data_IF_692096788452
#
_entry.id   IF_692096788452
#
_cell.length_a   1.000
_cell.length_b   1.000
_cell.length_c   1.000
_cell.angle_alpha   90.00
_cell.angle_beta   90.00
_cell.angle_gamma   90.00
#
_symmetry.space_group_name_H-M   'P 1'
#
loop_
_entity.id
_entity.type
_entity.pdbx_description
1 polymer ?
#
# COMPACT_ATOMS: atom_id res chain seq x y z
N UNK A 1 25.62 -14.05 0.45
CA UNK A 1 24.92 -13.49 1.30
C UNK A 1 24.23 -12.42 1.10
N UNK A 2 22.88 -12.78 1.54
CA UNK A 2 22.27 -11.64 1.06
C UNK A 2 21.90 -10.87 2.21
N UNK A 3 22.41 -9.99 2.83
CA UNK A 3 22.15 -8.96 3.46
C UNK A 3 21.02 -7.69 3.67
N UNK A 4 20.68 -7.57 1.91
CA UNK A 4 20.14 -6.33 1.86
C UNK A 4 18.40 -6.11 2.22
N UNK A 5 17.78 -7.13 2.32
CA UNK A 5 16.43 -7.46 2.83
C UNK A 5 15.70 -7.58 4.16
N UNK A 6 16.25 -7.41 5.15
CA UNK A 6 16.35 -6.99 6.57
C UNK A 6 16.65 -5.63 7.36
N UNK A 7 17.30 -4.84 6.40
CA UNK A 7 17.23 -3.47 6.38
C UNK A 7 16.13 -2.72 6.26
N UNK A 8 15.19 -3.35 5.26
CA UNK A 8 14.39 -2.37 5.01
C UNK A 8 13.27 -3.02 5.75
N UNK A 9 13.08 -3.85 6.07
CA UNK A 9 11.68 -4.07 7.18
C UNK A 9 12.05 -3.13 8.68
N UNK A 10 12.87 -2.63 9.03
CA UNK A 10 13.57 -2.27 10.38
C UNK A 10 13.36 -0.48 10.34
N UNK A 11 13.07 0.13 9.37
CA UNK A 11 12.86 1.42 9.00
C UNK A 11 11.19 1.95 9.41
N UNK A 12 10.26 1.19 9.99
CA UNK A 12 9.11 1.19 9.98
C UNK A 12 8.40 2.05 11.25
N UNK A 13 9.47 2.74 11.88
CA UNK A 13 9.22 3.21 13.33
C UNK A 13 8.99 5.19 13.15
N UNK A 14 8.41 5.54 11.66
CA UNK A 14 7.81 6.83 11.75
C UNK A 14 8.12 7.92 10.28
N UNK A 15 9.06 7.29 9.53
CA UNK A 15 10.01 7.79 8.44
C UNK A 15 8.87 7.58 6.75
N UNK A 16 7.98 6.84 7.06
CA UNK A 16 7.30 5.85 6.25
C UNK A 16 6.77 6.27 5.15
N UNK A 17 6.12 7.37 4.42
CA UNK A 17 5.28 7.52 3.31
C UNK A 17 6.79 8.15 2.51
N UNK A 18 7.14 9.23 2.82
CA UNK A 18 7.57 10.44 1.46
C UNK A 18 9.15 9.32 0.82
N UNK A 19 10.17 9.20 2.12
CA UNK A 19 11.30 8.26 1.52
C UNK A 19 10.48 6.39 0.88
N UNK A 20 9.57 6.28 1.96
CA UNK A 20 9.30 5.33 0.37
C UNK A 20 8.84 5.47 -0.81
N UNK A 21 8.25 6.26 -0.82
CA UNK A 21 7.73 7.26 -2.24
C UNK A 21 8.85 7.17 -3.16
N UNK A 22 10.14 8.26 -2.39
CA UNK A 22 11.14 8.40 -3.50
C UNK A 22 12.23 7.08 -3.72
N UNK A 23 11.79 6.57 -2.97
CA UNK A 23 12.54 4.74 -2.76
C UNK A 23 11.59 4.10 -4.34
N UNK A 24 10.48 4.05 -3.91
CA UNK A 24 9.15 3.84 -5.06
C UNK A 24 10.31 4.53 -6.21
N UNK A 25 9.79 5.65 -6.40
CA UNK A 25 10.29 6.68 -7.82
C UNK A 25 11.97 7.02 -8.17
N UNK A 26 12.64 6.17 -7.18
CA UNK A 26 13.72 6.33 -7.82
C UNK A 26 14.36 5.08 -8.35
N UNK A 27 13.81 3.96 -7.92
CA UNK A 27 14.37 2.45 -8.02
C UNK A 27 13.89 2.14 -9.29
N UNK A 28 12.61 1.98 -9.81
CA UNK A 28 12.10 1.94 -11.11
C UNK A 28 10.76 2.70 -11.86
N UNK A 29 11.34 2.60 -13.11
CA UNK A 29 10.29 2.95 -13.82
C UNK A 29 9.79 1.76 -14.70
N UNK A 30 9.84 0.20 -14.69
CA UNK A 30 9.86 -1.24 -15.15
C UNK A 30 9.62 -2.11 -13.93
N UNK A 31 9.73 -2.27 -12.81
CA UNK A 31 9.27 -3.72 -12.28
C UNK A 31 8.49 -2.84 -10.99
N UNK A 32 7.46 -3.59 -10.31
CA UNK A 32 6.85 -3.72 -9.08
C UNK A 32 7.91 -3.73 -7.88
N UNK A 33 7.40 -2.99 -7.16
CA UNK A 33 8.30 -2.73 -6.12
C UNK A 33 8.45 -3.26 -5.19
N UNK A 34 9.39 -3.91 -4.32
CA UNK A 34 9.57 -4.12 -3.42
C UNK A 34 8.55 -3.08 -2.12
N UNK A 35 7.44 -2.89 -2.60
CA UNK A 35 7.01 -2.47 -1.16
C UNK A 35 6.75 -3.37 -0.03
N UNK A 36 7.37 -2.35 1.51
CA UNK A 36 7.26 -3.27 2.21
C UNK A 36 6.56 -4.17 2.64
N UNK A 37 6.68 -5.20 3.04
CA UNK A 37 5.84 -6.60 3.13
C UNK A 37 4.02 -6.36 3.78
N UNK A 38 3.39 -6.79 3.12
CA UNK A 38 1.75 -6.45 3.11
C UNK A 38 1.40 -5.24 2.75
N UNK A 39 2.30 -4.54 1.55
CA UNK A 39 1.22 -3.64 0.63
C UNK A 39 0.70 -4.31 -0.07
N UNK A 40 -0.74 -3.34 -0.64
CA UNK A 40 -1.58 -4.17 -1.61
C UNK A 40 -1.62 -2.85 -2.72
N UNK A 41 -1.83 -3.14 -3.74
CA UNK A 41 -2.48 -2.49 -4.85
C UNK A 41 -3.99 -2.39 -4.70
N UNK A 42 -4.30 -1.12 -5.32
CA UNK A 42 -5.59 -1.57 -5.05
C UNK A 42 -6.79 -2.31 -5.31
N UNK A 43 -6.41 -2.93 -6.89
CA UNK A 43 -6.99 -4.45 -7.21
C UNK A 43 -6.66 -5.59 -6.27
N UNK A 44 -5.55 -5.95 -5.49
CA UNK A 44 -4.70 -7.10 -4.45
C UNK A 44 -6.16 -6.77 -3.18
N UNK A 45 -6.21 -5.35 -2.95
CA UNK A 45 -7.14 -5.28 -1.69
C UNK A 45 -8.92 -5.52 -1.96
N UNK A 46 -8.91 -5.03 -3.48
CA UNK A 46 -10.31 -5.30 -3.67
C UNK A 46 -10.59 -7.32 -3.59
N UNK A 47 -9.60 -7.67 -4.40
CA UNK A 47 -9.55 -8.90 -4.43
C UNK A 47 -10.17 -9.52 -3.03
N UNK A 48 -8.58 -9.43 -2.21
CA UNK A 48 -8.85 -9.49 -0.60
C UNK A 48 -9.88 -9.20 0.17
N UNK A 49 -10.49 -8.06 -0.33
CA UNK A 49 -11.30 -8.32 0.75
C UNK A 49 -12.92 -8.25 0.18
N UNK A 50 -12.82 -9.13 -1.53
CA UNK A 50 -14.28 -9.47 -2.21
C UNK A 50 -15.25 -7.90 -2.21
N UNK A 51 -14.52 -7.05 -2.68
CA UNK A 51 -15.37 -5.89 -2.75
C UNK A 51 -14.92 -5.26 -3.83
N UNK A 52 -15.97 -4.33 -4.36
CA UNK A 52 -15.95 -3.77 -5.77
C UNK A 52 -14.73 -2.51 -5.78
N UNK A 53 -13.94 -2.10 -6.54
CA UNK A 53 -12.58 -1.38 -6.80
C UNK A 53 -13.54 0.12 -6.64
N UNK A 54 -14.49 0.48 -7.13
CA UNK A 54 -15.36 1.52 -6.35
C UNK A 54 -15.83 1.79 -5.04
N UNK A 55 -15.76 0.78 -4.23
CA UNK A 55 -16.18 0.60 -3.08
C UNK A 55 -14.54 1.10 -2.01
N UNK A 56 -13.77 0.85 -2.42
CA UNK A 56 -12.56 1.21 -2.23
C UNK A 56 -11.83 2.71 -2.74
N UNK A 57 -12.91 2.95 -3.89
CA UNK A 57 -12.44 4.25 -4.09
C UNK A 57 -13.53 4.95 -3.43
N UNK A 58 -15.25 4.95 -3.35
CA UNK A 58 -15.41 5.32 -2.59
C UNK A 58 -15.27 5.79 -1.08
N UNK A 59 -14.17 5.01 -0.62
CA UNK A 59 -13.50 4.94 1.12
C UNK A 59 -12.22 5.91 0.87
N UNK A 60 -11.57 5.88 -0.10
CA UNK A 60 -10.51 7.04 -0.53
C UNK A 60 -10.91 8.44 -0.73
N UNK A 61 -12.26 8.39 -1.30
CA UNK A 61 -12.43 10.06 -1.97
C UNK A 61 -13.49 10.47 -0.59
N UNK A 62 -13.84 9.19 0.60
CA UNK A 62 -14.29 10.15 1.84
C UNK A 62 -13.57 9.96 2.79
N UNK A 63 -11.92 9.97 2.48
CA UNK A 63 -11.12 9.80 3.55
C UNK A 63 -11.01 8.86 4.38
N UNK A 64 -11.40 7.89 4.16
CA UNK A 64 -11.50 6.79 5.51
C UNK A 64 -10.59 5.41 4.83
N UNK A 65 -9.67 5.69 4.01
CA UNK A 65 -8.58 4.61 3.62
C UNK A 65 -7.94 5.98 3.13
N UNK A 66 -6.15 6.01 2.95
CA UNK A 66 -5.07 6.55 2.16
C UNK A 66 -4.88 5.71 1.57
N UNK A 67 -4.07 5.90 0.10
CA UNK A 67 -3.35 5.43 -0.92
C UNK A 67 -2.13 6.04 -1.03
N UNK A 68 -1.34 5.26 -1.79
CA UNK A 68 0.18 5.74 -1.92
C UNK A 68 0.12 5.88 -3.73
N UNK A 69 -0.24 6.98 -4.35
CA UNK A 69 0.16 7.12 -5.64
C UNK A 69 1.69 6.87 -6.17
N UNK A 70 1.44 5.98 -7.14
CA UNK A 70 2.78 5.90 -7.76
C UNK A 70 2.64 5.17 -9.42
N UNK A 71 2.86 7.00 -9.94
CA UNK A 71 2.20 6.89 -11.38
C UNK A 71 0.57 6.75 -11.42
N UNK A 72 0.19 5.84 -12.37
CA UNK A 72 -1.10 5.23 -12.72
C UNK A 72 -1.62 4.08 -11.47
N UNK A 73 -0.70 3.72 -10.91
CA UNK A 73 -1.04 2.76 -9.73
C UNK A 73 -1.50 3.18 -8.09
N UNK A 74 -2.46 2.64 -7.48
CA UNK A 74 -2.33 2.86 -5.68
C UNK A 74 -1.81 1.99 -5.22
N UNK A 75 -0.85 2.05 -4.19
CA UNK A 75 -0.55 1.21 -3.22
C UNK A 75 -1.39 1.84 -1.83
N UNK A 76 -1.61 0.61 -0.79
CA UNK A 76 -1.89 0.41 0.41
C UNK A 76 -1.43 -0.17 1.19
N UNK A 77 -0.63 0.69 2.14
CA UNK A 77 0.32 0.03 3.34
C UNK A 77 -0.60 -0.68 4.31
N UNK A 78 0.34 -1.77 5.20
CA UNK A 78 -0.21 -2.78 5.74
C UNK A 78 -1.38 -1.91 6.81
N UNK A 79 -0.98 -0.99 6.87
CA UNK A 79 -1.90 0.17 8.19
C UNK A 79 -3.41 0.16 7.55
N UNK A 80 -3.58 0.73 6.57
CA UNK A 80 -4.59 1.00 5.55
C UNK A 80 -5.20 0.01 5.09
N UNK A 81 -4.63 -1.31 4.81
CA UNK A 81 -5.07 -2.34 4.32
C UNK A 81 -5.51 -3.04 5.32
N UNK A 82 -5.55 -2.81 6.75
CA UNK A 82 -6.31 -3.59 7.82
C UNK A 82 -7.21 -2.28 8.29
N UNK A 83 -7.58 -1.06 7.46
CA UNK A 83 -8.28 -0.14 8.12
C UNK A 83 -9.37 -0.44 7.04
N UNK A 84 -8.75 -0.54 5.72
CA UNK A 84 -10.39 -0.90 4.49
C UNK A 84 -10.86 -2.55 5.43
N UNK A 85 -9.85 -3.33 5.27
CA UNK A 85 -10.33 -4.91 6.21
C UNK A 85 -11.72 -4.20 7.25
N UNK A 86 -11.69 -3.33 8.34
CA UNK A 86 -12.34 -3.37 9.37
C UNK A 86 -13.51 -2.78 8.96
N UNK A 87 -13.37 -1.94 7.70
CA UNK A 87 -14.29 -0.75 6.79
C UNK A 87 -15.62 -2.59 6.28
N UNK A 88 -14.79 -3.26 5.73
CA UNK A 88 -15.01 -4.26 4.71
C UNK A 88 -15.62 -5.22 5.37
N UNK A 89 -15.37 -5.47 6.90
CA UNK A 89 -16.29 -6.69 8.03
C UNK A 89 -17.49 -6.01 8.51
N UNK A 90 -17.65 -4.82 8.74
CA UNK A 90 -18.66 -3.77 9.37
C UNK A 90 -19.98 -4.22 8.60
N UNK A 91 -20.18 -4.67 7.51
CA UNK A 91 -20.65 -4.77 6.27
C UNK A 91 -21.80 -4.94 6.19
#
# INVERSE_FOLDING_TARGET
EHKTLKEIGALCDGVTRQRVAQLLQRHYGTTRPALVDGTLTEDELAQMLVINRGVLKAWRLRGKVQGIHVGRYVYYVPEEVERARKLADKR
#
